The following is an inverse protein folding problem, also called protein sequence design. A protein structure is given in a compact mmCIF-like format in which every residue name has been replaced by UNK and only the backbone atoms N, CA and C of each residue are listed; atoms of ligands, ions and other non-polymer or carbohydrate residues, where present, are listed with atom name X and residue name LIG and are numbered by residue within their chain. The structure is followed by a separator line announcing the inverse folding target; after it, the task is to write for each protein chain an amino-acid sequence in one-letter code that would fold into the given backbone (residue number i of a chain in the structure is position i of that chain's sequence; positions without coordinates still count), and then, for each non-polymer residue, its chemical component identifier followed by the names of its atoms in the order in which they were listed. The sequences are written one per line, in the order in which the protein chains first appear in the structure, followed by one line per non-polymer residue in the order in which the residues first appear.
data_IF_305798475581
#
_entry.id   IF_305798475581
#
_cell.length_a   1.000
_cell.length_b   1.000
_cell.length_c   1.000
_cell.angle_alpha   90.00
_cell.angle_beta   90.00
_cell.angle_gamma   90.00
#
_symmetry.space_group_name_H-M   'P 1'
#
loop_
_entity.id
_entity.type
_entity.pdbx_description
1 polymer ?
#
# COMPACT_ATOMS: atom_id res chain seq x y z
N UNK A 1 29.35 3.03 14.95
CA UNK A 1 28.44 4.11 13.91
C UNK A 1 28.57 3.50 12.62
N UNK A 2 27.55 2.48 12.34
CA UNK A 2 27.63 1.85 11.35
C UNK A 2 26.47 2.92 10.31
N UNK A 3 27.09 3.59 9.27
CA UNK A 3 26.14 4.05 8.75
C UNK A 3 25.51 3.27 7.56
N UNK A 4 24.66 2.69 7.86
CA UNK A 4 23.73 1.92 6.52
C UNK A 4 23.02 2.93 5.24
N UNK A 5 24.09 3.00 4.95
CA UNK A 5 23.73 3.72 3.38
C UNK A 5 22.18 3.38 2.60
N UNK A 6 21.44 4.70 2.73
CA UNK A 6 20.45 4.39 1.82
C UNK A 6 20.43 3.48 0.36
N UNK A 7 19.71 2.45 0.82
CA UNK A 7 19.37 2.04 -0.91
C UNK A 7 18.15 2.41 -1.25
N UNK A 8 18.16 3.19 -2.22
CA UNK A 8 17.22 3.50 -3.29
C UNK A 8 16.77 2.34 -3.54
N UNK A 9 15.30 1.76 -3.41
CA UNK A 9 15.15 1.09 -4.13
C UNK A 9 15.66 0.77 -5.51
N UNK A 10 15.94 -0.42 -5.85
CA UNK A 10 17.01 -0.72 -6.98
C UNK A 10 16.08 -0.43 -8.13
N UNK A 11 16.26 -0.12 -9.26
CA UNK A 11 14.81 -0.05 -10.41
C UNK A 11 14.15 -1.51 -10.78
N UNK A 12 15.58 -2.60 -10.54
CA UNK A 12 14.80 -3.90 -10.25
C UNK A 12 13.88 -3.72 -9.39
N UNK A 13 14.04 -3.62 -8.27
CA UNK A 13 12.45 -3.80 -6.98
C UNK A 13 11.16 -3.34 -7.44
N UNK A 14 11.54 -2.07 -7.81
CA UNK A 14 10.33 -1.04 -8.85
C UNK A 14 9.61 -2.15 -10.18
N UNK A 15 10.44 -2.61 -10.97
CA UNK A 15 10.09 -3.62 -11.88
C UNK A 15 9.34 -4.78 -11.53
N UNK A 16 10.18 -5.41 -10.84
CA UNK A 16 9.48 -6.75 -10.02
C UNK A 16 7.90 -6.41 -9.64
N UNK A 17 8.10 -5.18 -8.53
CA UNK A 17 6.91 -5.03 -7.62
C UNK A 17 5.62 -4.59 -8.65
N UNK A 18 6.01 -3.88 -9.91
CA UNK A 18 4.76 -3.57 -10.80
C UNK A 18 4.60 -4.70 -11.67
N UNK A 19 5.42 -5.50 -12.13
CA UNK A 19 4.96 -6.52 -12.72
C UNK A 19 4.17 -7.54 -12.15
N UNK A 20 4.43 -7.71 -10.72
CA UNK A 20 3.73 -8.95 -9.95
C UNK A 20 2.33 -8.14 -9.55
N UNK A 21 1.99 -6.96 -9.51
CA UNK A 21 0.75 -5.76 -9.10
C UNK A 21 0.27 -6.13 -10.70
N UNK A 22 0.68 -5.95 -11.77
CA UNK A 22 -0.31 -6.03 -13.12
C UNK A 22 -0.69 -7.35 -13.25
N UNK A 23 0.24 -8.47 -12.64
CA UNK A 23 -0.26 -10.00 -12.82
C UNK A 23 -1.69 -10.22 -12.07
N UNK A 24 -1.38 -9.71 -10.43
CA UNK A 24 -2.18 -9.95 -9.65
C UNK A 24 -3.59 -9.55 -9.71
N UNK A 25 -3.66 -8.31 -10.48
CA UNK A 25 -5.09 -7.55 -11.55
C UNK A 25 -5.28 -8.48 -12.42
N UNK A 26 -4.72 -8.93 -13.43
CA UNK A 26 -5.02 -9.99 -14.74
C UNK A 26 -5.43 -11.13 -14.40
N UNK A 27 -5.06 -11.84 -13.51
CA UNK A 27 -5.76 -13.11 -13.31
C UNK A 27 -6.85 -13.06 -12.77
N UNK A 28 -7.76 -11.90 -12.21
CA UNK A 28 -9.06 -12.29 -12.18
C UNK A 28 -9.98 -11.87 -13.43
N UNK A 29 -9.40 -11.22 -14.30
CA UNK A 29 -9.99 -10.86 -15.48
C UNK A 29 -9.99 -11.80 -16.44
N UNK A 30 -8.86 -12.90 -16.62
CA UNK A 30 -8.66 -13.89 -17.47
C UNK A 30 -9.07 -15.10 -17.08
N UNK A 31 -9.16 -15.13 -15.35
CA UNK A 31 -10.45 -16.28 -15.18
C UNK A 31 -12.01 -16.04 -15.20
N UNK A 32 -12.17 -14.76 -15.22
CA UNK A 32 -13.68 -14.36 -15.47
C UNK A 32 -14.04 -14.49 -16.69
N UNK A 33 -13.21 -13.82 -17.94
CA UNK A 33 -13.39 -14.36 -19.84
C UNK A 33 -13.31 -15.93 -20.19
N UNK A 34 -12.98 -16.86 -19.04
CA UNK A 34 -12.69 -18.16 -19.57
C UNK A 34 -14.10 -18.52 -18.52
N UNK A 35 -14.80 -18.17 -17.86
CA UNK A 35 -16.13 -18.39 -17.23
C UNK A 35 -17.57 -17.88 -17.61
N UNK A 36 -17.58 -16.36 -18.08
CA UNK A 36 -18.60 -15.82 -18.30
C UNK A 36 -19.35 -16.33 -19.75
N UNK A 37 -20.59 -16.64 -19.59
CA UNK A 37 -21.77 -16.93 -20.54
C UNK A 37 -22.56 -16.21 -21.48
N UNK A 38 -22.52 -15.32 -20.97
CA UNK A 38 -23.21 -14.42 -21.44
C UNK A 38 -22.76 -12.74 -21.09
N UNK A 39 -22.71 -11.95 -22.84
CA UNK A 39 -22.38 -10.36 -23.18
C UNK A 39 -22.59 -9.78 -22.16
N UNK A 40 -23.59 -9.48 -21.74
CA UNK A 40 -24.31 -8.42 -20.43
C UNK A 40 -23.24 -8.40 -19.27
N UNK A 41 -23.50 -9.15 -18.56
CA UNK A 41 -22.94 -9.51 -17.34
C UNK A 41 -21.75 -10.24 -17.44
N UNK A 42 -20.72 -10.42 -18.23
CA UNK A 42 -19.80 -10.91 -18.99
C UNK A 42 -18.86 -9.12 -18.85
N UNK A 43 -19.05 -8.64 -19.54
CA UNK A 43 -18.52 -7.30 -19.94
C UNK A 43 -19.24 -6.19 -18.79
N UNK A 44 -19.92 -6.41 -17.88
CA UNK A 44 -20.14 -5.79 -17.12
C UNK A 44 -19.47 -5.84 -15.52
N UNK A 45 -19.59 -7.56 -15.43
CA UNK A 45 -18.00 -8.16 -14.13
C UNK A 45 -17.03 -7.65 -14.25
N UNK A 46 -16.63 -7.75 -15.49
CA UNK A 46 -14.84 -7.75 -16.48
C UNK A 46 -14.85 -6.06 -16.16
N UNK A 47 -15.72 -5.06 -16.47
CA UNK A 47 -15.12 -3.66 -16.35
C UNK A 47 -15.40 -3.27 -14.17
N UNK A 48 -15.73 -4.16 -13.86
CA UNK A 48 -16.04 -4.06 -12.43
C UNK A 48 -14.17 -4.19 -11.94
N UNK A 49 -14.35 -5.59 -12.07
CA UNK A 49 -12.75 -5.93 -12.24
C UNK A 49 -11.50 -5.26 -12.26
N UNK A 50 -11.55 -4.91 -13.67
CA UNK A 50 -10.40 -3.72 -14.64
C UNK A 50 -10.59 -2.48 -14.00
N UNK A 51 -11.79 -1.70 -13.06
CA UNK A 51 -11.93 -0.82 -12.63
C UNK A 51 -10.82 -1.45 -10.93
N UNK A 52 -11.36 -2.26 -10.49
CA UNK A 52 -10.47 -2.37 -8.98
C UNK A 52 -9.11 -3.03 -8.86
N UNK A 53 -8.86 -3.76 -10.14
CA UNK A 53 -7.13 -3.36 -10.66
C UNK A 53 -6.92 -2.93 -10.90
N UNK A 54 -7.42 -1.71 -12.12
CA UNK A 54 -6.36 -0.70 -12.16
C UNK A 54 -6.07 0.63 -10.56
N UNK A 55 -7.02 0.54 -9.91
CA UNK A 55 -6.81 1.04 -9.06
C UNK A 55 -5.88 0.68 -7.59
N UNK A 56 -5.94 -0.62 -7.49
CA UNK A 56 -4.78 -1.50 -6.87
C UNK A 56 -3.45 -0.67 -7.55
N UNK A 57 -2.98 -0.85 -8.71
CA UNK A 57 -2.12 -0.25 -9.77
C UNK A 57 -1.81 0.76 -9.07
N UNK A 58 -2.77 2.23 -9.44
CA UNK A 58 -3.06 3.36 -8.93
C UNK A 58 -2.12 3.43 -7.58
N UNK A 59 -2.76 2.78 -6.70
CA UNK A 59 -2.79 2.91 -4.81
C UNK A 59 -0.65 2.14 -5.01
N UNK A 60 -0.66 1.46 -5.63
CA UNK A 60 0.68 1.03 -5.28
C UNK A 60 1.85 2.08 -6.37
N UNK A 61 1.53 2.52 -7.15
CA UNK A 61 2.42 4.14 -7.44
C UNK A 61 1.99 5.36 -6.99
N UNK A 62 1.33 5.23 -5.91
CA UNK A 62 0.97 6.60 -4.80
C UNK A 62 0.16 7.08 -5.53
N UNK A 63 -0.58 7.26 -6.26
CA UNK A 63 -1.58 7.79 -7.16
C UNK A 63 -3.17 8.35 -6.44
N UNK A 64 -3.07 7.80 -5.25
CA UNK A 64 -4.09 7.62 -3.92
C UNK A 64 -3.71 7.80 -2.92
N UNK A 65 -2.65 8.82 -2.14
CA UNK A 65 -1.91 8.83 -0.80
C UNK A 65 -2.61 8.29 0.53
N UNK A 66 -4.24 8.72 0.39
CA UNK A 66 -5.13 8.20 1.25
C UNK A 66 -5.28 6.86 1.80
N UNK A 67 -4.90 5.85 0.64
CA UNK A 67 -5.11 4.42 0.87
C UNK A 67 -3.94 3.75 1.05
N UNK A 68 -3.80 2.99 2.29
CA UNK A 68 -2.48 2.17 2.73
C UNK A 68 -2.52 1.27 2.11
N UNK A 69 -1.89 0.86 1.06
CA UNK A 69 -1.04 -0.22 -0.18
C UNK A 69 -1.65 -1.64 0.55
N UNK A 70 -1.16 -1.97 1.59
CA UNK A 70 -1.42 -3.09 1.86
C UNK A 70 -3.18 -3.62 2.63
N UNK A 71 -3.63 -2.68 2.86
CA UNK A 71 -5.42 -2.64 3.11
C UNK A 71 -5.61 -2.80 1.69
N UNK A 72 -5.50 -1.91 0.71
CA UNK A 72 -5.94 -2.04 -0.69
C UNK A 72 -6.11 -3.41 -1.34
N UNK A 73 -4.63 -4.51 -1.34
CA UNK A 73 -4.33 -5.73 -1.78
C UNK A 73 -5.50 -6.45 -0.65
N UNK A 74 -5.73 -6.22 0.59
CA UNK A 74 -6.63 -7.44 1.24
C UNK A 74 -8.12 -6.76 0.88
N UNK A 75 -8.26 -5.58 0.44
CA UNK A 75 -9.79 -5.35 0.05
C UNK A 75 -10.06 -5.93 -1.37
N UNK A 76 -9.03 -5.82 -2.61
CA UNK A 76 -8.90 -6.44 -3.52
C UNK A 76 -9.10 -7.75 -3.71
N UNK A 77 -8.34 -8.38 -2.76
CA UNK A 77 -8.16 -10.13 -2.61
C UNK A 77 -9.69 -10.29 -1.96
N UNK A 78 -10.33 -9.82 -1.16
CA UNK A 78 -11.96 -10.16 -1.13
C UNK A 78 -12.48 -9.84 -1.90
N UNK A 79 -12.75 -8.98 -2.52
CA UNK A 79 -13.56 -8.32 -3.45
C UNK A 79 -13.84 -9.28 -4.38
N UNK A 80 -12.80 -9.45 -5.22
CA UNK A 80 -12.60 -10.27 -6.29
C UNK A 80 -13.55 -11.57 -6.64
N UNK A 81 -12.99 -12.22 -5.35
CA UNK A 81 -14.28 -14.02 -5.37
C UNK A 81 -15.13 -13.48 -5.24
N UNK A 82 -16.11 -12.62 -4.47
CA UNK A 82 -17.25 -11.62 -4.55
C UNK A 82 -17.41 -11.48 -5.70
N UNK A 83 -17.42 -10.31 -6.39
CA UNK A 83 -17.32 -10.43 -7.48
C UNK A 83 -17.64 -11.53 -8.87
N UNK A 84 -16.94 -12.34 -8.83
CA UNK A 84 -17.16 -13.60 -9.61
C UNK A 84 -17.92 -14.53 -9.35
N UNK A 85 -18.18 -14.42 -7.58
CA UNK A 85 -19.47 -15.14 -7.50
C UNK A 85 -20.94 -14.46 -7.59
N UNK A 86 -20.63 -13.38 -7.70
CA UNK A 86 -22.06 -12.61 -7.73
C UNK A 86 -22.43 -12.76 -9.62
N UNK A 87 -20.99 -12.57 -10.47
CA UNK A 87 -21.08 -12.58 -11.40
C UNK A 87 -21.81 -13.88 -12.08
N UNK A 88 -21.09 -15.08 -11.33
CA UNK A 88 -21.64 -16.65 -11.97
C UNK A 88 -23.22 -16.64 -11.43
N UNK A 89 -23.14 -15.76 -10.19
CA UNK A 89 -25.27 -15.97 -9.76
C UNK A 89 -26.12 -15.34 -10.74
N UNK A 90 -26.00 -13.86 -11.30
CA UNK A 90 -26.34 -13.40 -12.50
C UNK A 90 -26.93 -13.92 -13.05
N UNK A 91 -25.60 -14.75 -14.09
CA UNK A 91 -25.66 -15.34 -15.00
C UNK A 91 -26.56 -16.69 -15.33
N UNK A 92 -26.35 -17.50 -13.83
CA UNK A 92 -27.18 -18.41 -13.85
C UNK A 92 -28.31 -18.58 -13.90
N UNK A 93 -29.00 -16.95 -13.39
CA UNK A 93 -30.30 -16.78 -13.36
C UNK A 93 -31.23 -16.38 -14.80
N UNK A 94 -29.83 -16.34 -16.03
CA UNK A 94 -30.02 -15.71 -17.26
C UNK A 94 -30.47 -17.17 -18.01
N UNK A 95 -29.24 -18.02 -17.98
CA UNK A 95 -29.02 -19.12 -18.98
C UNK A 95 -29.73 -20.42 -18.24
N UNK A 96 -29.23 -20.88 -17.44
CA UNK A 96 -30.25 -22.06 -16.64
C UNK A 96 -29.45 -22.70 -16.58
N UNK A 97 -29.38 -24.31 -16.10
CA UNK A 97 -28.56 -25.01 -15.99
C UNK A 97 -27.01 -25.17 -17.18
N UNK A 98 -26.02 -25.03 -15.84
CA UNK A 98 -24.63 -24.75 -16.69
C UNK A 98 -24.07 -26.57 -17.62
N UNK A 99 -23.68 -26.70 -18.73
CA UNK A 99 -23.05 -28.16 -19.40
C UNK A 99 -21.19 -28.51 -18.68
N UNK A 100 -21.34 -29.79 -18.73
CA UNK A 100 -20.38 -30.47 -18.15
C UNK A 100 -18.84 -29.18 -18.43
N UNK A 101 -18.84 -29.20 -19.41
CA UNK A 101 -17.64 -28.48 -19.86
C UNK A 101 -17.51 -26.93 -19.46
N UNK A 102 -18.59 -26.29 -19.26
CA UNK A 102 -18.79 -25.23 -18.19
C UNK A 102 -18.46 -25.39 -17.11
N UNK A 103 -18.49 -26.24 -16.38
CA UNK A 103 -18.32 -26.84 -15.36
C UNK A 103 -16.73 -27.04 -14.94
N UNK A 104 -16.29 -27.78 -15.79
CA UNK A 104 -14.72 -27.70 -15.77
C UNK A 104 -13.76 -26.57 -15.53
N UNK A 105 -14.22 -25.80 -16.87
CA UNK A 105 -13.42 -24.24 -16.56
C UNK A 105 -14.11 -23.57 -15.65
N UNK A 106 -15.21 -23.77 -14.79
CA UNK A 106 -15.07 -22.80 -13.82
C UNK A 106 -13.87 -23.48 -12.54
N UNK A 107 -14.22 -25.01 -12.38
CA UNK A 107 -13.56 -25.57 -11.59
C UNK A 107 -11.75 -25.56 -11.50
N UNK A 108 -11.21 -24.94 -13.15
CA UNK A 108 -9.85 -24.44 -13.19
C UNK A 108 -9.89 -23.06 -12.51
N UNK A 109 -10.40 -22.25 -13.06
CA UNK A 109 -11.04 -20.76 -12.59
C UNK A 109 -10.90 -20.95 -11.13
N UNK A 110 -11.86 -21.48 -10.26
CA UNK A 110 -11.62 -21.70 -8.69
C UNK A 110 -10.09 -22.16 -8.29
N UNK A 111 -10.24 -22.95 -8.42
CA UNK A 111 -8.65 -23.35 -8.66
C UNK A 111 -7.14 -22.50 -8.65
N UNK A 112 -7.17 -22.04 -9.76
CA UNK A 112 -6.41 -20.76 -10.21
C UNK A 112 -6.29 -19.03 -9.12
N UNK A 113 -7.82 -18.79 -8.69
CA UNK A 113 -7.70 -17.86 -7.82
C UNK A 113 -7.80 -18.16 -6.39
N UNK A 114 -8.41 -19.50 -6.40
CA UNK A 114 -8.02 -20.42 -4.74
C UNK A 114 -6.24 -20.38 -4.56
N UNK A 115 -5.71 -20.92 -5.59
CA UNK A 115 -4.05 -20.43 -5.34
C UNK A 115 -3.77 -19.05 -5.37
N UNK A 116 -3.93 -18.30 -5.84
CA UNK A 116 -3.41 -16.76 -5.93
C UNK A 116 -3.83 -16.34 -4.39
N UNK A 117 -5.32 -16.77 -4.23
CA UNK A 117 -5.78 -16.23 -2.67
C UNK A 117 -4.63 -16.66 -1.61
N UNK A 118 -4.47 -17.73 -1.79
CA UNK A 118 -3.69 -18.74 -0.50
C UNK A 118 -1.99 -18.12 -0.79
N UNK A 119 -1.52 -18.17 -1.77
CA UNK A 119 -0.04 -17.34 -1.89
C UNK A 119 0.28 -15.98 -1.59
N UNK A 120 -1.33 -14.68 -1.58
CA UNK A 120 -1.23 -13.89 -1.18
C UNK A 120 -1.34 -13.48 0.57
N UNK A 121 -2.44 -14.66 1.00
CA UNK A 121 -2.15 -14.91 2.41
C UNK A 121 -0.98 -15.45 2.76
N UNK A 122 0.13 -16.31 2.22
CA UNK A 122 1.67 -16.65 2.68
C UNK A 122 2.20 -15.43 2.63
N UNK A 123 2.11 -14.88 1.34
CA UNK A 123 3.14 -13.52 1.38
C UNK A 123 3.03 -12.79 2.13
N UNK A 124 1.72 -12.72 3.03
CA UNK A 124 1.13 -11.52 3.39
C UNK A 124 1.59 -11.73 4.70
N UNK A 125 1.27 -13.32 5.07
CA UNK A 125 2.11 -13.57 6.71
C UNK A 125 3.70 -14.02 6.50
N UNK A 126 4.16 -13.92 5.38
CA UNK A 126 5.90 -13.66 5.61
C UNK A 126 6.07 -12.10 5.91
N UNK A 127 5.53 -11.47 5.05
CA UNK A 127 5.80 -10.40 5.21
C UNK A 127 5.26 -9.74 6.41
N UNK A 128 4.72 -9.78 7.46
CA UNK A 128 4.48 -9.63 8.57
C UNK A 128 5.43 -10.38 9.48
N UNK A 129 5.34 -11.29 9.37
CA UNK A 129 6.25 -12.24 10.58
C UNK A 129 8.09 -11.62 9.97
N UNK A 130 8.30 -11.36 9.07
CA UNK A 130 9.45 -11.00 8.56
C UNK A 130 9.58 -9.05 9.26
N UNK A 131 8.54 -8.43 9.26
CA UNK A 131 8.25 -7.11 9.49
C UNK A 131 8.07 -6.54 10.67
N UNK A 132 7.77 -7.61 11.64
CA UNK A 132 7.35 -7.56 13.17
C UNK A 132 8.33 -7.22 13.99
N UNK A 133 9.32 -7.04 13.55
CA UNK A 133 10.68 -5.71 14.04
C UNK A 133 10.30 -3.44 13.62
N UNK A 134 11.15 -3.04 14.64
CA UNK A 134 11.32 -2.07 14.44
C UNK A 134 11.58 -1.89 13.61
N UNK A 135 10.67 -1.18 12.39
CA UNK A 135 11.39 -0.79 10.82
C UNK A 135 11.21 0.34 10.16
N UNK A 136 12.01 1.04 9.58
CA UNK A 136 12.43 2.34 9.45
C UNK A 136 11.01 3.42 8.69
N UNK A 137 10.24 3.98 9.20
CA UNK A 137 9.49 4.14 8.43
C UNK A 137 9.93 4.64 6.76
N UNK A 138 9.12 4.30 5.64
CA UNK A 138 9.40 4.32 4.30
C UNK A 138 9.55 6.05 3.86
N UNK A 139 10.79 6.72 3.28
CA UNK A 139 10.75 7.63 2.63
C UNK A 139 9.18 8.67 2.18
N UNK A 140 8.18 8.23 1.35
CA UNK A 140 6.84 8.21 1.24
C UNK A 140 5.86 8.41 2.63
N UNK A 141 6.74 8.10 4.04
CA UNK A 141 5.68 8.86 5.43
C UNK A 141 6.24 10.08 5.80
N UNK A 142 7.34 10.61 5.11
CA UNK A 142 7.76 11.81 5.47
C UNK A 142 6.38 12.95 4.88
N UNK A 143 6.05 13.47 5.49
CA UNK A 143 4.77 14.52 4.70
C UNK A 143 5.71 15.40 4.03
N UNK A 144 4.77 16.01 2.80
CA UNK A 144 5.17 17.17 2.07
C UNK A 144 5.26 18.31 2.81
N UNK A 145 6.83 19.04 2.26
CA UNK A 145 6.88 20.40 2.55
C UNK A 145 6.31 20.96 2.22
N UNK A 146 5.92 22.23 3.14
CA UNK A 146 5.11 23.80 2.58
C UNK A 146 6.37 24.15 1.51
N UNK A 147 5.94 24.70 0.55
CA UNK A 147 6.57 25.81 -0.30
C UNK A 147 7.58 26.62 0.24
N UNK A 148 9.02 26.68 -0.05
CA UNK A 148 9.90 27.36 0.41
C UNK A 148 10.70 26.74 1.21
N UNK A 149 10.41 25.49 2.11
CA UNK A 149 10.86 24.55 2.50
C UNK A 149 11.54 23.21 1.50
N UNK A 150 13.11 23.01 2.24
CA UNK A 150 13.44 22.08 1.57
C UNK A 150 14.16 21.33 2.55
N UNK A 151 14.29 19.92 1.94
CA UNK A 151 15.38 18.70 2.49
C UNK A 151 16.40 18.83 2.52
N UNK A 152 17.37 19.29 3.33
CA UNK A 152 19.05 19.60 2.88
C UNK A 152 19.36 17.98 3.32
N UNK A 153 19.02 17.21 4.54
CA UNK A 153 19.37 15.60 4.51
C UNK A 153 18.31 15.34 5.19
N UNK A 154 18.82 13.65 4.97
CA UNK A 154 17.79 12.74 5.39
C UNK A 154 18.49 11.53 5.92
N UNK A 155 17.85 10.62 7.40
CA UNK A 155 18.85 10.10 7.95
C UNK A 155 17.58 9.16 7.92
N UNK A 156 18.23 7.45 8.93
CA UNK A 156 17.23 7.04 9.59
C UNK A 156 18.30 6.50 10.51
N UNK A 157 17.13 6.27 12.14
CA UNK A 157 18.01 5.46 13.30
C UNK A 157 17.10 4.98 13.99
N UNK A 158 17.92 3.59 14.33
CA UNK A 158 16.61 2.53 15.00
C UNK A 158 17.06 2.21 16.66
N UNK A 159 16.30 2.40 17.24
CA UNK A 159 16.56 2.22 18.65
C UNK A 159 16.36 1.02 18.97
N UNK A 160 16.25 -0.02 20.33
CA UNK A 160 15.67 -1.20 20.63
C UNK A 160 14.58 -1.45 20.91
N UNK A 161 13.39 -0.37 20.30
CA UNK A 161 12.24 -0.50 20.71
C UNK A 161 11.48 0.18 19.18
N UNK A 162 12.00 0.82 18.39
CA UNK A 162 11.26 1.56 16.94
C UNK A 162 12.44 2.44 16.45
N UNK A 163 12.19 1.96 15.17
CA UNK A 163 12.53 2.95 14.11
C UNK A 163 12.50 4.66 13.93
N UNK A 164 13.44 5.07 13.62
CA UNK A 164 12.74 7.09 12.92
C UNK A 164 13.46 7.05 11.58
N UNK A 165 12.82 8.16 11.46
CA UNK A 165 13.16 8.70 9.92
C UNK A 165 13.37 9.91 10.12
N UNK A 166 14.97 10.71 10.09
CA UNK A 166 14.92 12.15 10.26
C UNK A 166 15.16 12.79 9.02
N UNK A 167 14.00 13.52 8.97
CA UNK A 167 14.60 14.77 7.37
C UNK A 167 15.24 16.33 8.39
N UNK A 168 16.25 16.54 7.88
CA UNK A 168 16.78 18.15 7.97
C UNK A 168 16.02 18.95 6.96
N UNK A 169 15.34 20.08 7.90
CA UNK A 169 14.45 20.77 6.90
C UNK A 169 15.10 22.02 7.01
N UNK A 170 15.19 22.65 5.72
CA UNK A 170 15.91 24.05 5.86
C UNK A 170 15.02 25.18 4.84
N UNK A 171 15.07 26.02 4.77
CA UNK A 171 14.81 27.31 3.85
C UNK A 171 15.07 27.56 2.77
N UNK A 172 14.62 27.91 0.85
CA UNK A 172 15.12 28.41 -0.13
C UNK A 172 14.93 30.20 0.49
N UNK A 173 14.57 30.52 1.80
CA UNK A 173 13.95 32.06 1.59
C UNK A 173 14.49 32.30 2.75
N UNK A 174 15.17 31.26 3.33
CA UNK A 174 16.64 32.03 4.46
C UNK A 174 15.75 32.06 5.54
N UNK A 175 14.95 31.58 5.90
CA UNK A 175 13.63 31.74 7.08
C UNK A 175 15.09 30.83 8.38
N UNK A 176 14.75 31.95 9.47
CA UNK A 176 15.10 31.46 10.96
C UNK A 176 14.56 29.80 11.03
N UNK A 177 15.54 28.70 11.71
CA UNK A 177 14.97 27.74 12.62
C UNK A 177 13.31 27.99 13.29
N UNK A 178 12.95 28.85 13.96
CA UNK A 178 11.94 29.06 14.71
C UNK A 178 10.36 29.08 13.75
N UNK A 179 11.10 30.01 12.67
CA UNK A 179 9.98 30.60 11.60
C UNK A 179 10.24 29.02 10.90
N UNK A 180 10.96 28.12 10.12
CA UNK A 180 11.09 27.05 9.83
C UNK A 180 9.35 25.98 10.79
N UNK A 181 9.64 26.00 12.01
CA UNK A 181 9.34 25.36 12.98
C UNK A 181 7.73 25.69 12.79
N UNK A 182 7.40 27.30 12.82
CA UNK A 182 5.96 27.93 12.77
C UNK A 182 5.76 27.06 11.25
N UNK A 183 5.83 27.17 10.29
CA UNK A 183 5.54 26.84 8.72
C UNK A 183 5.21 25.56 8.66
N UNK A 184 6.15 24.69 9.15
CA UNK A 184 6.02 23.40 9.35
C UNK A 184 4.39 23.25 10.38
N UNK A 185 3.69 24.38 10.81
CA UNK A 185 2.58 24.13 11.74
C UNK A 185 2.49 22.91 12.69
N UNK A 186 3.42 22.27 13.23
CA UNK A 186 3.34 21.12 13.89
C UNK A 186 3.71 21.72 16.02
N UNK A 187 3.09 21.58 16.69
CA UNK A 187 3.26 22.27 17.89
C UNK A 187 3.73 21.54 18.12
N UNK A 188 4.85 21.94 19.09
CA UNK A 188 5.75 21.45 19.96
C UNK A 188 5.55 19.93 20.40
N UNK A 189 6.23 18.86 19.91
CA UNK A 189 5.62 17.34 20.18
C UNK A 189 5.53 16.64 19.02
N UNK A 190 4.81 15.52 19.20
CA UNK A 190 4.57 14.41 18.68
C UNK A 190 2.92 14.25 18.18
N UNK A 191 2.57 14.43 17.07
CA UNK A 191 1.15 14.24 16.31
C UNK A 191 1.31 12.91 15.74
N UNK A 192 0.11 12.12 16.32
CA UNK A 192 0.21 10.77 15.68
C UNK A 192 -1.06 10.26 15.22
N UNK A 193 -0.80 9.75 14.12
CA UNK A 193 -2.49 9.31 12.99
C UNK A 193 -2.08 7.92 12.77
N UNK A 194 -3.19 7.23 12.86
CA UNK A 194 -3.27 6.04 11.95
C UNK A 194 -2.37 5.91 10.66
N UNK A 195 -1.35 4.87 10.46
CA UNK A 195 -0.70 4.34 9.61
C UNK A 195 -1.59 4.03 8.23
N UNK A 196 -2.39 2.53 8.73
CA UNK A 196 -3.52 1.97 8.24
C UNK A 196 -4.85 1.68 8.77
N UNK A 197 -5.75 1.78 8.09
CA UNK A 197 -7.20 1.48 7.90
C UNK A 197 -7.25 0.12 9.03
N UNK A 198 -6.90 -1.32 8.22
CA UNK A 198 -7.04 -2.63 8.78
C UNK A 198 -5.82 -3.20 9.36
N UNK A 199 -4.77 -3.31 8.58
CA UNK A 199 -3.67 -4.52 8.89
C UNK A 199 -2.59 -3.90 9.18
N UNK A 200 -2.41 -2.35 8.96
CA UNK A 200 -1.13 -1.65 9.45
C UNK A 200 -2.10 -0.99 10.41
N UNK A 201 -2.18 -1.28 12.03
CA UNK A 201 -2.80 -0.72 13.22
C UNK A 201 -1.92 0.29 13.90
N UNK A 202 -0.14 0.38 13.15
CA UNK A 202 0.48 1.20 14.11
C UNK A 202 0.48 2.26 14.18
N UNK A 203 0.90 3.72 14.91
CA UNK A 203 0.58 4.65 14.94
C UNK A 203 1.53 5.40 14.09
N UNK A 204 1.51 6.07 13.70
CA UNK A 204 2.59 7.11 12.32
C UNK A 204 2.59 8.50 12.86
N UNK A 205 3.64 8.44 13.84
CA UNK A 205 3.75 9.71 15.06
C UNK A 205 4.79 10.85 14.11
N UNK A 206 4.70 11.76 13.60
CA UNK A 206 5.90 12.87 13.15
C UNK A 206 5.38 13.73 14.56
N UNK A 207 6.71 14.25 14.38
CA UNK A 207 7.50 15.10 15.20
C UNK A 207 8.57 16.27 15.02
N UNK A 208 8.91 17.31 15.32
CA UNK A 208 9.29 18.70 14.98
C UNK A 208 10.07 18.52 16.25
N UNK A 209 11.82 18.41 16.20
CA UNK A 209 12.71 18.84 16.73
C UNK A 209 13.25 20.11 16.41
N UNK A 210 13.98 21.23 17.37
CA UNK A 210 15.25 21.79 16.91
C UNK A 210 16.33 21.40 17.74
N UNK A 211 17.38 21.50 17.13
CA UNK A 211 18.68 20.69 17.59
C UNK A 211 19.89 21.52 17.00
N UNK A 212 20.67 22.32 18.40
CA UNK A 212 22.06 22.86 16.90
C UNK A 212 21.73 23.69 16.05
N UNK A 213 20.61 24.45 16.22
CA UNK A 213 20.33 25.37 15.03
C UNK A 213 19.56 25.05 14.08
N UNK A 214 19.14 23.61 13.79
CA UNK A 214 18.70 23.17 12.66
C UNK A 214 17.25 22.04 13.46
N UNK A 215 16.59 22.40 12.62
CA UNK A 215 15.00 21.70 11.81
C UNK A 215 14.83 20.66 11.78
N UNK A 216 14.80 19.50 12.46
CA UNK A 216 14.51 17.76 12.31
C UNK A 216 13.21 17.35 12.30
N UNK A 217 12.62 17.41 11.47
CA UNK A 217 11.01 16.38 11.05
C UNK A 217 11.62 15.31 11.30
N UNK A 218 10.89 14.51 12.08
CA UNK A 218 11.39 12.65 12.74
C UNK A 218 9.80 12.31 12.56
N UNK A 219 10.37 11.13 12.09
CA UNK A 219 8.68 10.39 11.46
C UNK A 219 8.93 8.65 12.39
N UNK A 220 8.00 8.67 12.67
CA UNK A 220 8.15 6.84 13.57
C UNK A 220 7.03 6.24 13.25
N UNK A 221 7.31 4.99 12.74
CA UNK A 221 5.85 4.22 13.30
C UNK A 221 5.69 3.43 14.68
N UNK A 222 4.94 3.93 15.73
CA UNK A 222 4.70 3.31 17.00
C UNK A 222 4.04 2.15 17.32
N UNK A 223 5.11 0.89 17.67
CA UNK A 223 4.34 -0.28 17.76
C UNK A 223 3.67 -0.42 19.54
N UNK A 224 4.06 1.07 19.89
CA UNK A 224 3.19 1.12 21.51
C UNK A 224 1.66 1.66 21.05
N UNK A 225 1.35 0.50 21.58
CA UNK A 225 -0.66 0.55 21.66
C UNK A 225 -0.39 1.68 22.69
N UNK A 226 -1.65 2.88 22.36
CA UNK A 226 -1.80 3.60 23.14
C UNK A 226 -2.97 3.01 24.37
#
# INVERSE_FOLDING_TARGET
MSVLSLQSPSATGFFVWSLLGVLFAAVPLIAWSRIARTRGVGYATASVLFAAGGLLVAIQHGGVPAVPRADAHLLFTVATPLLLVLGVRLEKGQKGHASEAWGRRRSTAVGVLGTQFVLTLAASALYFLMGAGASVPPATAVPDLPPGLIVLSEGSSCGSSSCARSVTVGSRDGLTPAEIVRKLDRSSGWTCRPNGWLLDRRSRCIGVTQTNGKVQLNVTLSDLIP
#
